data_IF_782192830430
#
_entry.id   IF_782192830430
#
_cell.length_a   1.000
_cell.length_b   1.000
_cell.length_c   1.000
_cell.angle_alpha   90.00
_cell.angle_beta   90.00
_cell.angle_gamma   90.00
#
_symmetry.space_group_name_H-M   'P 1'
#
loop_
_entity.id
_entity.type
_entity.pdbx_description
1 polymer ?
#
# COMPACT_ATOMS: atom_id res chain seq x y z
N UNK A 1 6.04 4.73 24.63
CA UNK A 1 4.30 4.10 24.10
C UNK A 1 4.51 2.97 24.58
N UNK A 2 3.73 1.99 25.02
CA UNK A 2 3.85 0.80 24.97
C UNK A 2 3.33 0.01 22.99
N UNK A 3 4.00 -0.81 22.76
CA UNK A 3 4.16 -1.37 21.40
C UNK A 3 2.60 -1.41 20.53
N UNK A 4 1.92 -2.01 21.69
CA UNK A 4 0.49 -1.46 20.95
C UNK A 4 -0.96 -0.54 20.95
N UNK A 5 -0.03 0.79 21.78
CA UNK A 5 -0.44 1.68 21.59
C UNK A 5 0.16 2.96 20.17
N UNK A 6 1.41 2.30 19.94
CA UNK A 6 2.51 2.53 18.81
C UNK A 6 1.77 2.15 17.72
N UNK A 7 1.52 0.54 17.33
CA UNK A 7 0.14 0.11 16.38
C UNK A 7 -0.76 1.25 16.39
N UNK A 8 -1.68 1.05 16.77
CA UNK A 8 -2.43 1.48 17.23
C UNK A 8 -2.78 3.28 16.58
N UNK A 9 -1.42 3.82 17.12
CA UNK A 9 -1.26 5.30 16.52
C UNK A 9 -1.19 4.98 14.69
N UNK A 10 -0.12 4.43 14.18
CA UNK A 10 0.15 4.09 13.36
C UNK A 10 -1.02 3.65 12.31
N UNK A 11 -1.82 2.97 12.63
CA UNK A 11 -3.26 2.90 12.10
C UNK A 11 -3.82 4.26 12.04
N UNK A 12 -3.84 4.97 12.81
CA UNK A 12 -4.64 6.55 13.40
C UNK A 12 -4.07 6.73 11.93
N UNK A 13 -2.52 7.03 11.74
CA UNK A 13 -2.05 7.82 10.79
C UNK A 13 -2.56 7.43 9.47
N UNK A 14 -2.36 5.74 9.42
CA UNK A 14 -2.83 5.37 7.76
C UNK A 14 -3.66 5.64 7.70
N UNK A 15 -4.75 5.66 8.59
CA UNK A 15 -6.70 6.05 7.51
C UNK A 15 -6.49 7.33 7.64
N UNK A 16 -6.13 8.17 8.89
CA UNK A 16 -6.53 9.93 8.48
C UNK A 16 -6.04 10.47 7.25
N UNK A 17 -4.46 9.86 6.73
CA UNK A 17 -3.71 10.70 5.96
C UNK A 17 -4.45 10.05 4.48
N UNK A 18 -4.91 8.44 4.42
CA UNK A 18 -5.34 8.06 3.29
C UNK A 18 -6.95 8.34 3.01
N UNK A 19 -7.33 9.08 4.30
CA UNK A 19 -9.03 9.63 4.02
C UNK A 19 -9.17 11.12 3.49
N UNK A 20 -8.06 11.89 4.13
CA UNK A 20 -7.48 13.37 3.79
C UNK A 20 -7.41 13.11 2.28
N UNK A 21 -6.39 12.14 1.59
CA UNK A 21 -5.86 12.40 0.65
C UNK A 21 -6.56 11.50 -0.47
N UNK A 22 -7.62 11.05 -0.01
CA UNK A 22 -8.56 10.33 -0.91
C UNK A 22 -9.34 12.07 -1.42
N UNK A 23 -9.77 12.66 -0.66
CA UNK A 23 -10.47 13.93 -0.93
C UNK A 23 -10.06 14.49 -1.45
N UNK A 24 -8.43 15.26 -0.98
CA UNK A 24 -7.42 16.07 -1.63
C UNK A 24 -7.07 15.73 -3.39
N UNK A 25 -7.23 14.08 -3.61
CA UNK A 25 -7.03 13.85 -5.07
C UNK A 25 -8.06 14.01 -5.87
N UNK A 26 -9.21 13.95 -5.61
CA UNK A 26 -10.64 14.36 -5.96
C UNK A 26 -10.70 15.60 -6.28
N UNK A 27 -10.37 16.53 -5.57
CA UNK A 27 -10.36 17.90 -5.95
C UNK A 27 -9.15 18.30 -6.96
N UNK A 28 -7.90 17.98 -6.82
CA UNK A 28 -6.96 18.03 -7.76
C UNK A 28 -6.94 17.50 -8.77
N UNK A 29 -7.25 16.60 -9.12
CA UNK A 29 -7.88 15.40 -10.17
C UNK A 29 -8.83 16.11 -10.97
N UNK A 30 -10.45 16.88 -10.16
CA UNK A 30 -11.36 17.37 -11.07
C UNK A 30 -10.51 18.68 -11.42
N UNK A 31 -9.84 19.69 -11.15
CA UNK A 31 -9.27 20.63 -11.67
C UNK A 31 -8.33 20.26 -12.69
N UNK A 32 -7.70 19.36 -13.33
CA UNK A 32 -6.86 19.02 -13.52
C UNK A 32 -7.38 18.05 -14.80
N UNK A 33 -8.66 17.93 -14.52
CA UNK A 33 -9.35 16.75 -16.13
C UNK A 33 -9.60 18.73 -17.10
N UNK A 34 -9.95 19.87 -16.50
CA UNK A 34 -10.41 20.61 -16.86
C UNK A 34 -9.00 21.54 -17.63
N UNK A 35 -7.95 21.32 -17.47
CA UNK A 35 -6.50 21.52 -17.86
C UNK A 35 -6.41 20.37 -18.99
N UNK A 36 -6.86 19.42 -19.32
CA UNK A 36 -6.25 18.19 -20.67
C UNK A 36 -5.65 17.71 -20.46
N UNK A 37 -5.21 17.45 -19.06
CA UNK A 37 -4.42 16.56 -18.35
C UNK A 37 -4.40 15.04 -18.67
N UNK A 38 -3.74 13.98 -18.84
CA UNK A 38 -4.63 12.78 -19.09
C UNK A 38 -5.01 12.04 -17.94
N UNK A 39 -6.29 11.59 -18.01
CA UNK A 39 -6.37 10.45 -16.46
C UNK A 39 -4.86 9.77 -15.98
N UNK A 40 -4.62 9.02 -16.50
CA UNK A 40 -3.79 8.07 -16.53
C UNK A 40 -2.18 8.52 -15.67
N UNK A 41 -1.82 9.66 -15.97
CA UNK A 41 -0.84 10.15 -15.48
C UNK A 41 -0.99 10.83 -14.72
N UNK A 42 -1.68 12.01 -14.14
CA UNK A 42 -2.74 12.30 -13.14
C UNK A 42 -2.75 11.18 -11.89
N UNK A 43 -3.35 10.06 -12.30
CA UNK A 43 -3.41 9.27 -11.28
C UNK A 43 -2.45 8.43 -10.74
N UNK A 44 -1.33 8.19 -11.62
CA UNK A 44 -0.36 7.70 -11.45
C UNK A 44 0.91 8.26 -10.59
N UNK A 45 0.69 10.37 -10.74
CA UNK A 45 1.39 11.08 -9.74
C UNK A 45 1.02 10.88 -8.38
N UNK A 46 -0.66 11.55 -8.45
CA UNK A 46 -1.06 11.32 -7.26
C UNK A 46 -0.62 10.01 -6.06
N UNK A 47 -0.73 8.84 -6.92
CA UNK A 47 -0.77 7.31 -6.12
C UNK A 47 0.85 7.42 -5.62
N UNK A 48 1.97 8.36 -6.43
CA UNK A 48 3.16 7.96 -6.20
C UNK A 48 3.67 9.19 -5.15
N UNK A 49 2.88 10.43 -5.01
CA UNK A 49 3.46 11.29 -4.25
C UNK A 49 2.48 11.08 -2.83
N UNK A 50 1.40 10.24 -2.94
CA UNK A 50 0.92 9.82 -1.84
C UNK A 50 1.36 8.82 -0.60
N UNK A 51 2.02 7.61 -1.77
CA UNK A 51 3.08 6.87 -0.74
C UNK A 51 4.18 7.29 -0.46
N UNK A 52 4.98 8.01 -1.31
CA UNK A 52 6.22 8.76 -0.87
C UNK A 52 5.74 9.30 0.45
N UNK A 53 4.72 10.49 0.83
CA UNK A 53 4.32 11.23 1.61
C UNK A 53 3.94 9.93 3.06
N UNK A 54 2.91 9.31 2.71
CA UNK A 54 2.60 8.28 3.90
C UNK A 54 3.57 7.68 4.45
N UNK A 55 4.61 7.22 3.60
CA UNK A 55 5.86 6.11 4.00
C UNK A 55 6.96 7.17 4.57
N UNK A 56 7.38 8.68 4.46
CA UNK A 56 7.94 9.32 5.05
C UNK A 56 7.31 9.98 6.54
N UNK A 57 6.58 10.24 6.54
CA UNK A 57 5.67 10.20 7.88
C UNK A 57 5.49 9.35 8.67
N UNK A 58 5.97 8.06 8.07
CA UNK A 58 5.24 6.66 9.05
C UNK A 58 6.79 6.52 9.61
N UNK A 59 7.70 6.91 8.73
CA UNK A 59 9.13 6.03 8.89
C UNK A 59 9.66 7.67 9.95
N UNK A 60 9.46 8.47 9.49
CA UNK A 60 9.68 10.02 11.45
C UNK A 60 9.32 9.62 12.27
N UNK A 61 7.62 9.03 12.22
CA UNK A 61 7.30 8.88 13.63
C UNK A 61 7.67 7.45 14.40
N UNK A 62 8.52 6.40 13.45
CA UNK A 62 9.13 5.27 13.73
C UNK A 62 10.68 6.07 14.48
N UNK A 63 10.85 6.38 13.82
CA UNK A 63 12.74 7.10 13.95
C UNK A 63 12.16 7.97 15.32
N UNK A 64 11.31 8.65 15.54
CA UNK A 64 11.62 9.74 16.70
C UNK A 64 10.58 8.63 18.18
N UNK A 65 10.06 7.16 17.98
CA UNK A 65 9.63 6.14 18.52
C UNK A 65 10.89 5.37 19.04
N UNK A 66 11.95 5.14 18.35
CA UNK A 66 13.11 4.71 18.43
C UNK A 66 14.21 5.77 19.06
N UNK A 67 13.90 6.73 18.77
CA UNK A 67 15.06 7.51 19.71
C UNK A 67 14.42 8.57 21.12
N UNK A 68 13.18 7.84 21.20
CA UNK A 68 12.89 7.67 22.90
C UNK A 68 12.68 6.22 23.69
N UNK A 69 13.22 4.91 22.96
CA UNK A 69 13.38 4.04 23.09
C UNK A 69 14.70 3.32 23.64
N UNK A 70 14.97 2.54 24.74
CA UNK A 70 16.16 1.86 24.61
C UNK A 70 16.60 1.17 23.44
N UNK A 71 17.75 0.62 23.18
CA UNK A 71 17.77 -0.22 21.69
C UNK A 71 17.70 -1.27 21.60
N UNK A 72 17.43 -2.45 22.89
CA UNK A 72 16.62 -2.85 22.04
C UNK A 72 14.72 -2.84 21.77
N UNK A 73 14.45 -2.22 22.05
CA UNK A 73 13.03 -1.87 22.34
C UNK A 73 12.49 -0.79 20.90
N UNK A 74 14.13 -0.14 20.36
CA UNK A 74 14.46 0.37 19.49
C UNK A 74 14.23 -0.26 18.03
N UNK A 75 14.75 -1.79 18.57
CA UNK A 75 14.60 -2.27 16.81
C UNK A 75 13.37 -3.26 16.68
N UNK A 76 12.92 -3.18 18.09
CA UNK A 76 11.32 -3.86 17.83
C UNK A 76 10.39 -3.22 17.18
N UNK A 77 10.39 -1.45 17.17
CA UNK A 77 9.80 -0.56 16.80
C UNK A 77 9.71 -0.38 14.68
N UNK A 78 11.14 -0.49 14.91
CA UNK A 78 11.71 -0.46 13.58
C UNK A 78 10.98 -1.79 12.33
N UNK A 79 11.00 -3.02 12.91
CA UNK A 79 10.97 -3.98 12.64
C UNK A 79 9.22 -3.87 12.39
N UNK A 80 8.48 -3.51 13.44
CA UNK A 80 6.75 -3.01 13.21
C UNK A 80 6.27 -2.38 12.17
N UNK A 81 7.42 -1.31 12.39
CA UNK A 81 7.01 0.11 11.60
C UNK A 81 6.96 -0.33 10.06
N UNK A 82 8.06 -1.04 9.71
CA UNK A 82 8.22 -2.15 8.56
C UNK A 82 7.28 -2.76 7.99
N UNK A 83 6.65 -3.59 8.77
CA UNK A 83 5.63 -4.61 8.95
C UNK A 83 4.51 -4.04 8.22
N UNK A 84 3.98 -2.83 8.97
CA UNK A 84 2.85 -1.69 9.25
C UNK A 84 2.60 -1.33 7.76
N UNK A 85 3.48 -0.77 7.23
CA UNK A 85 3.95 -0.22 5.94
C UNK A 85 3.81 -1.17 4.84
N UNK A 86 4.63 -1.91 5.09
CA UNK A 86 4.66 -3.60 3.79
C UNK A 86 3.02 -3.80 4.11
N UNK A 87 2.54 -4.20 4.96
CA UNK A 87 1.58 -4.73 4.71
C UNK A 87 0.15 -3.49 4.08
N UNK A 88 0.33 -2.32 4.55
CA UNK A 88 -0.21 -1.58 3.82
C UNK A 88 -0.73 -0.85 2.59
N UNK A 89 0.28 -0.80 1.76
CA UNK A 89 0.97 -0.88 0.63
C UNK A 89 0.61 -1.86 -0.10
N UNK A 90 0.90 -3.34 0.37
CA UNK A 90 0.35 -4.64 0.12
C UNK A 90 -1.20 -4.81 -0.34
N UNK A 91 -1.64 -3.95 0.89
CA UNK A 91 -3.32 -4.14 1.14
C UNK A 91 -3.86 -3.16 0.49
N UNK A 92 -3.13 -2.40 -0.18
CA UNK A 92 -3.67 -1.02 -0.88
C UNK A 92 -3.09 -1.35 -2.83
N UNK A 93 -2.72 -2.03 -2.92
CA UNK A 93 -1.95 -2.56 -4.16
C UNK A 93 -3.15 -4.00 -4.53
N UNK A 94 -3.25 -4.98 -3.64
CA UNK A 94 -4.37 -5.95 -3.80
C UNK A 94 -5.20 -5.31 -4.01
N UNK A 95 -6.20 -4.14 -3.37
CA UNK A 95 -7.67 -3.33 -3.60
C UNK A 95 -7.66 -2.88 -4.52
N UNK A 96 -6.67 -2.59 -5.36
CA UNK A 96 -6.32 -1.89 -6.69
C UNK A 96 -6.64 -2.58 -7.73
N UNK A 97 -5.85 -3.81 -7.75
CA UNK A 97 -5.99 -5.04 -8.47
C UNK A 97 -7.62 -5.39 -8.59
N UNK A 98 -8.21 -5.81 -7.55
CA UNK A 98 -9.02 -6.25 -7.18
C UNK A 98 -10.62 -4.82 -8.12
N UNK A 99 -10.06 -4.10 -7.81
CA UNK A 99 -11.20 -2.70 -8.16
C UNK A 99 -10.57 -3.08 -10.16
N UNK A 100 -9.34 -2.95 -10.53
CA UNK A 100 -8.99 -3.08 -11.95
C UNK A 100 -10.25 -4.31 -12.22
N UNK A 101 -10.01 -5.91 -12.07
CA UNK A 101 -10.60 -6.83 -12.24
C UNK A 101 -12.35 -6.28 -12.08
N UNK A 102 -12.54 -6.16 -11.27
CA UNK A 102 -14.05 -5.97 -11.40
C UNK A 102 -14.86 -4.67 -12.36
N UNK A 103 -13.83 -3.75 -12.78
CA UNK A 103 -14.33 -3.16 -13.82
C UNK A 103 -13.85 -3.22 -15.20
N UNK A 104 -13.62 -4.47 -16.04
CA UNK A 104 -13.21 -4.81 -17.08
C UNK A 104 -12.54 -4.13 -17.61
N UNK A 105 -11.81 -2.87 -17.25
CA UNK A 105 -10.77 -1.76 -18.22
C UNK A 105 -9.10 -2.57 -18.35
N UNK A 106 -9.20 -3.02 -19.33
CA UNK A 106 -8.04 -3.36 -20.07
C UNK A 106 -7.20 -2.67 -19.64
N UNK A 107 -7.13 -1.32 -19.99
CA UNK A 107 -6.18 -0.64 -19.92
C UNK A 107 -5.31 -0.38 -18.60
N UNK A 108 -6.09 -0.74 -17.63
CA UNK A 108 -5.72 -0.55 -16.34
C UNK A 108 -4.64 -1.39 -15.69
N UNK A 109 -4.86 -2.98 -16.29
CA UNK A 109 -3.70 -4.00 -16.16
C UNK A 109 -2.76 -4.07 -17.05
N UNK A 110 -2.23 -3.22 -17.71
CA UNK A 110 -0.54 -2.62 -17.66
C UNK A 110 -0.50 -1.72 -17.24
N UNK A 111 -1.02 -1.09 -16.24
CA UNK A 111 -0.06 -0.18 -15.51
C UNK A 111 0.21 -0.78 -13.78
N UNK A 112 -0.32 -2.29 -13.88
CA UNK A 112 -0.58 -2.82 -12.34
C UNK A 112 1.20 -3.06 -12.34
N UNK A 113 1.83 -3.95 -14.04
CA UNK A 113 3.08 -4.01 -13.49
C UNK A 113 4.32 -3.01 -13.21
N UNK A 114 4.06 -1.81 -12.57
CA UNK A 114 4.67 -1.06 -12.04
C UNK A 114 4.35 -0.97 -10.66
N UNK A 115 3.85 -1.90 -9.76
CA UNK A 115 2.78 -1.92 -8.63
C UNK A 115 4.01 -2.48 -7.45
N UNK A 116 4.80 -3.50 -8.47
CA UNK A 116 5.32 -4.36 -7.98
C UNK A 116 6.88 -3.07 -7.24
N UNK A 117 6.83 -2.57 -8.56
CA UNK A 117 8.39 -1.68 -8.26
C UNK A 117 8.04 -0.68 -7.39
N UNK A 118 6.70 0.25 -7.07
CA UNK A 118 6.96 1.29 -6.20
C UNK A 118 6.57 0.38 -5.26
N UNK A 119 5.77 -0.75 -4.57
CA UNK A 119 5.87 -1.15 -3.43
C UNK A 119 7.56 -1.49 -3.17
N UNK A 120 8.85 -1.61 -3.66
CA UNK A 120 10.07 -1.97 -3.50
C UNK A 120 10.61 -0.61 -3.23
N UNK A 121 10.10 0.41 -4.01
CA UNK A 121 10.46 1.86 -4.24
C UNK A 121 10.31 2.39 -2.39
N UNK A 122 8.97 2.29 -2.09
CA UNK A 122 8.43 2.35 -0.88
C UNK A 122 9.41 1.96 0.64
N UNK A 123 9.51 0.52 0.33
CA UNK A 123 10.45 0.05 1.35
C UNK A 123 11.97 0.40 1.72
N UNK A 124 12.54 0.84 0.24
CA UNK A 124 14.06 1.44 0.08
C UNK A 124 13.65 2.29 0.70
N UNK A 125 12.73 3.53 0.40
CA UNK A 125 12.77 4.74 1.33
C UNK A 125 12.41 4.61 2.58
N UNK A 126 11.45 3.82 3.53
CA UNK A 126 11.45 3.34 4.83
C UNK A 126 12.16 3.19 5.41
N UNK A 127 13.39 2.83 4.89
CA UNK A 127 14.66 2.15 5.16
C UNK A 127 15.69 3.50 5.43
N UNK A 128 15.53 4.19 4.11
CA UNK A 128 16.90 5.15 4.50
C UNK A 128 16.57 6.45 4.90
N UNK A 129 14.71 6.00 5.47
CA UNK A 129 14.57 7.47 6.02
C UNK A 129 14.34 7.00 7.71
N UNK A 130 14.62 5.69 7.80
CA UNK A 130 15.47 5.24 9.19
C UNK A 130 16.56 5.62 9.85
N UNK A 131 17.77 5.73 8.87
CA UNK A 131 18.82 5.62 9.18
C UNK A 131 19.19 6.98 9.15
N UNK A 132 18.22 8.39 8.15
CA UNK A 132 18.37 9.61 8.11
C UNK A 132 17.09 10.38 8.05
N UNK A 133 17.00 10.47 9.38
CA UNK A 133 15.04 11.05 9.99
C UNK A 133 15.03 12.77 9.15
N UNK A 134 16.55 12.82 9.04
CA UNK A 134 16.72 15.26 8.82
C UNK A 134 15.94 14.76 7.57
N UNK A 135 15.99 13.75 6.37
CA UNK A 135 15.33 14.10 5.31
C UNK A 135 13.78 13.86 5.46
N UNK A 136 12.99 13.45 6.59
CA UNK A 136 12.14 13.44 6.89
C UNK A 136 11.36 14.39 7.66
N UNK A 137 12.61 15.09 7.97
CA UNK A 137 12.23 16.60 9.09
C UNK A 137 11.91 17.90 8.26
N UNK A 138 11.20 17.89 7.45
CA UNK A 138 10.63 18.68 6.59
C UNK A 138 9.33 19.54 7.21
N UNK A 139 9.12 20.64 7.10
CA UNK A 139 8.09 21.48 7.15
C UNK A 139 6.81 20.85 7.01
N UNK A 140 6.70 20.21 5.92
CA UNK A 140 5.85 19.93 5.40
C UNK A 140 5.25 18.31 6.13
N UNK A 141 5.83 17.25 6.41
CA UNK A 141 5.83 16.43 7.63
C UNK A 141 5.60 16.70 8.33
N UNK A 142 5.99 17.62 9.23
CA UNK A 142 5.52 18.08 10.80
C UNK A 142 4.02 18.25 10.33
N UNK A 143 3.75 19.40 9.14
CA UNK A 143 2.16 19.75 9.17
C UNK A 143 1.56 19.20 9.31
N UNK A 144 1.85 18.05 8.03
CA UNK A 144 1.03 17.04 8.32
C UNK A 144 0.74 15.86 9.39
N UNK A 145 1.42 15.80 9.86
CA UNK A 145 1.82 14.91 11.58
C UNK A 145 0.51 15.46 12.40
N UNK A 146 1.11 16.70 12.89
CA UNK A 146 0.28 18.05 13.39
C UNK A 146 -0.90 18.17 12.90
N UNK A 147 -1.44 18.04 11.90
CA UNK A 147 -3.16 17.61 11.27
C UNK A 147 -3.61 16.61 11.92
N UNK A 148 -2.84 15.35 11.56
CA UNK A 148 -2.95 13.85 11.58
C UNK A 148 -3.68 14.27 13.52
N UNK A 149 -2.49 14.37 14.14
CA UNK A 149 -3.17 14.47 15.89
C UNK A 149 -3.98 15.42 16.23
N UNK A 150 -4.24 16.86 15.56
CA UNK A 150 -5.02 17.74 15.65
C UNK A 150 -6.70 17.16 15.06
N UNK A 151 -6.58 16.27 14.29
CA UNK A 151 -7.99 15.63 14.05
C UNK A 151 -8.52 14.65 15.07
N UNK A 152 -7.18 13.42 15.32
CA UNK A 152 -7.42 12.83 16.30
C UNK A 152 -7.85 13.15 17.32
N UNK A 153 -7.58 14.44 17.85
CA UNK A 153 -8.34 14.71 19.21
C UNK A 153 -9.40 15.45 19.36
N UNK A 154 -9.77 15.72 17.67
CA UNK A 154 -11.04 16.10 18.04
C UNK A 154 -12.44 15.82 18.58
N UNK A 155 -13.18 16.04 19.48
CA UNK A 155 -14.06 15.10 19.91
C UNK A 155 -15.19 14.22 19.89
N UNK A 156 -15.97 14.64 18.48
CA UNK A 156 -16.32 13.86 17.92
C UNK A 156 -15.62 12.81 16.60
N UNK A 157 -14.65 13.44 16.04
CA UNK A 157 -14.05 12.49 15.11
C UNK A 157 -13.44 11.84 16.05
N UNK A 158 -12.38 11.50 17.32
CA UNK A 158 -11.84 10.61 17.89
C UNK A 158 -12.66 9.46 18.18
N UNK A 159 -13.68 9.58 18.32
CA UNK A 159 -14.67 8.15 18.35
C UNK A 159 -14.65 7.68 17.33
N UNK A 160 -14.96 8.08 16.01
CA UNK A 160 -15.16 7.52 14.53
C UNK A 160 -13.64 7.26 14.36
N UNK A 161 -12.57 7.70 14.53
CA UNK A 161 -10.99 7.39 13.91
C UNK A 161 -10.91 6.05 15.17
N UNK A 162 -10.84 6.59 16.40
CA UNK A 162 -10.33 5.15 17.29
C UNK A 162 -11.35 3.72 16.36
N UNK A 163 -12.39 3.79 16.24
CA UNK A 163 -13.36 2.67 15.82
C UNK A 163 -12.88 2.19 14.98
N UNK A 164 -12.09 2.76 13.48
CA UNK A 164 -11.69 2.60 12.18
C UNK A 164 -10.61 2.07 12.67
N UNK A 165 -9.85 2.75 13.33
CA UNK A 165 -8.10 2.40 13.90
C UNK A 165 -8.24 1.15 14.24
N UNK A 166 -9.49 0.87 15.36
CA UNK A 166 -9.04 -0.58 16.02
C UNK A 166 -9.30 -1.57 14.61
N UNK A 167 -10.49 -1.29 13.78
CA UNK A 167 -10.78 -1.97 12.65
C UNK A 167 -9.77 -2.76 11.62
N UNK A 168 -8.64 -1.37 11.37
CA UNK A 168 -7.87 -1.14 10.53
C UNK A 168 -6.63 -2.31 11.70
N UNK A 169 -6.39 -2.58 12.66
CA UNK A 169 -5.45 -2.95 13.25
C UNK A 169 -5.43 -4.44 13.57
N UNK A 170 -6.68 -4.65 13.61
CA UNK A 170 -7.03 -6.41 13.91
C UNK A 170 -7.17 -6.67 12.20
N UNK A 171 -7.74 -5.43 10.87
CA UNK A 171 -7.21 -6.22 9.64
C UNK A 171 -5.30 -6.70 9.65
N UNK A 172 -5.19 -5.65 9.89
CA UNK A 172 -2.97 -5.35 9.57
C UNK A 172 -2.80 -7.06 10.25
N UNK A 173 -3.63 -7.41 11.46
CA UNK A 173 -3.23 -8.83 12.50
C UNK A 173 -3.66 -9.90 11.39
N UNK A 174 -4.85 -9.66 10.34
CA UNK A 174 -5.44 -11.07 9.88
C UNK A 174 -4.26 -10.59 8.41
N UNK A 175 -3.85 -10.12 8.05
CA UNK A 175 -3.65 -9.64 6.31
C UNK A 175 -1.80 -9.86 6.80
N UNK A 176 -1.53 -9.49 7.97
CA UNK A 176 -0.07 -9.95 8.22
C UNK A 176 -0.09 -11.15 8.80
N UNK A 177 -0.70 -12.29 9.54
CA UNK A 177 -0.75 -13.71 9.68
C UNK A 177 -0.77 -14.63 8.18
N UNK A 178 -1.66 -14.23 6.75
CA UNK A 178 -2.04 -14.40 5.63
C UNK A 178 0.08 -14.17 4.66
N UNK A 179 0.16 -13.09 4.55
CA UNK A 179 1.44 -12.71 4.44
C UNK A 179 2.58 -13.23 4.72
N UNK A 180 2.61 -13.45 5.67
CA UNK A 180 3.36 -14.54 6.95
C UNK A 180 3.91 -16.07 5.90
N UNK A 181 2.46 -16.60 6.47
CA UNK A 181 1.77 -17.63 5.29
C UNK A 181 2.24 -17.94 4.00
N UNK A 182 2.10 -16.78 3.39
CA UNK A 182 2.70 -16.90 2.03
C UNK A 182 4.03 -16.98 1.72
N UNK A 183 4.80 -16.49 2.76
CA UNK A 183 6.35 -16.37 2.79
C UNK A 183 6.69 -17.72 2.89
N UNK A 184 6.30 -18.22 4.20
CA UNK A 184 6.37 -19.40 4.86
C UNK A 184 6.41 -20.42 4.04
N UNK A 185 5.54 -20.12 3.07
CA UNK A 185 5.50 -21.89 1.98
C UNK A 185 6.09 -21.26 1.00
N UNK A 186 6.62 -19.89 0.57
CA UNK A 186 7.58 -19.92 -0.07
C UNK A 186 8.85 -20.48 0.07
N UNK A 187 9.46 -20.17 1.55
CA UNK A 187 10.53 -20.79 1.83
C UNK A 187 10.48 -22.00 2.52
N UNK A 188 9.78 -22.68 2.83
CA UNK A 188 9.75 -23.88 3.41
C UNK A 188 8.88 -25.11 2.53
N UNK A 189 7.85 -24.91 1.37
CA UNK A 189 7.35 -25.43 0.40
C UNK A 189 8.27 -25.06 -0.87
N UNK A 190 9.98 -25.76 -1.32
CA UNK A 190 9.77 -26.07 -2.29
C UNK A 190 9.01 -26.16 -3.79
N UNK A 191 8.67 -25.29 -4.55
CA UNK A 191 7.63 -25.43 -5.58
C UNK A 191 7.32 -26.93 -5.76
N UNK A 192 5.65 -27.70 -5.51
CA UNK A 192 5.44 -28.66 -6.39
C UNK A 192 5.69 -27.87 -7.84
N UNK A 193 6.22 -28.34 -8.62
CA UNK A 193 6.27 -28.45 -10.19
C UNK A 193 4.85 -28.36 -10.70
N UNK A 194 4.67 -27.53 -11.39
CA UNK A 194 3.03 -27.31 -12.03
C UNK A 194 3.02 -28.75 -12.41
N UNK A 195 0.93 -29.13 -12.11
CA UNK A 195 0.75 -30.04 -12.70
C UNK A 195 -0.05 -29.35 -13.60
N UNK A 196 0.61 -30.21 -15.01
CA UNK A 196 0.55 -30.37 -16.16
C UNK A 196 -0.67 -31.86 -16.19
N UNK A 197 -1.86 -31.55 -16.03
CA UNK A 197 -2.69 -32.52 -16.44
C UNK A 197 -2.66 -33.06 -17.89
N UNK A 198 -1.99 -33.79 -18.49
CA UNK A 198 -2.15 -34.33 -19.20
C UNK A 198 -3.52 -34.18 -20.31
N UNK A 199 -3.62 -33.17 -21.23
CA UNK A 199 -4.93 -33.51 -22.16
C UNK A 199 -5.19 -34.51 -23.00
N UNK A 200 -5.70 -35.01 -23.70
CA UNK A 200 -5.88 -36.57 -24.17
C UNK A 200 -5.14 -36.30 -25.97
N UNK A 201 -4.83 -35.06 -25.98
CA UNK A 201 -3.94 -35.07 -27.29
C UNK A 201 -2.65 -34.15 -27.57
N UNK A 202 -2.10 -34.66 -26.15
CA UNK A 202 -0.29 -34.57 -26.47
C UNK A 202 0.16 -33.05 -26.49
N UNK A 203 -0.35 -32.52 -25.89
CA UNK A 203 0.04 -31.00 -26.43
C UNK A 203 -0.17 -30.11 -24.97
N UNK A 204 1.00 -29.64 -24.61
CA UNK A 204 1.53 -28.92 -23.44
C UNK A 204 0.67 -27.51 -23.47
N UNK A 205 -0.62 -27.13 -23.20
CA UNK A 205 -0.70 -25.59 -23.33
C UNK A 205 -0.61 -24.84 -21.89
N UNK A 206 0.25 -24.02 -21.38
CA UNK A 206 0.42 -23.16 -20.56
C UNK A 206 -0.54 -22.55 -20.22
N UNK A 207 -1.73 -22.79 -19.20
CA UNK A 207 -2.20 -21.84 -18.66
C UNK A 207 -1.96 -20.89 -18.25
N UNK A 208 -1.62 -19.33 -19.17
CA UNK A 208 -1.51 -18.25 -18.59
C UNK A 208 -3.25 -18.02 -18.23
N UNK A 209 -3.60 -17.22 -17.32
CA UNK A 209 -4.83 -17.19 -17.28
C UNK A 209 -5.62 -15.61 -17.51
N UNK A 210 -4.92 -15.55 -19.19
CA UNK A 210 -5.78 -14.40 -20.03
C UNK A 210 -6.10 -15.22 -20.85
N UNK A 211 -7.04 -15.41 -21.25
CA UNK A 211 -7.91 -15.73 -22.48
C UNK A 211 -7.81 -14.28 -23.50
N UNK A 212 -6.57 -13.76 -23.96
CA UNK A 212 -7.08 -12.82 -25.58
C UNK A 212 -8.07 -13.44 -26.66
N UNK A 213 -9.43 -13.10 -26.46
CA UNK A 213 -10.28 -13.43 -27.70
C UNK A 213 -9.57 -12.74 -28.45
N UNK A 214 -8.93 -13.32 -29.45
CA UNK A 214 -8.98 -12.76 -30.93
C UNK A 214 -10.18 -12.93 -31.24
N UNK A 215 -10.55 -11.66 -31.80
CA UNK A 215 -11.75 -11.33 -32.60
C UNK A 215 -10.76 -11.68 -34.40
N UNK A 216 -11.00 -12.52 -34.79
CA UNK A 216 -10.25 -13.14 -36.02
C UNK A 216 -11.25 -12.19 -37.02
N UNK A 217 -10.65 -11.65 -37.70
CA UNK A 217 -11.32 -10.76 -38.89
C UNK A 217 -11.39 -11.67 -40.12
N UNK A 218 -12.52 -12.36 -39.96
CA UNK A 218 -12.99 -12.98 -41.13
C UNK A 218 -14.19 -12.15 -42.34
N UNK A 219 -13.45 -11.36 -43.03
CA UNK A 219 -13.68 -11.07 -44.56
C UNK A 219 -13.52 -12.23 -44.98
N UNK A 220 -14.70 -12.73 -45.28
CA UNK A 220 -15.01 -13.59 -46.82
C UNK A 220 -16.53 -13.45 -47.62
N UNK A 221 -16.70 -13.27 -48.52
CA UNK A 221 -17.67 -13.62 -49.56
C UNK A 221 -18.96 -13.07 -49.35
#
# INVERSE_FOLDING_TARGET
MPLLEYIFYMGVIIIVFTSAWKILATIISSLLKDLGISKDFSFLFFKTVSYYLLVSITALKTAQQMESAHSVVAVVYAIAGTFIIYTTIAANLEKNRWRAVMNFERKRIRVMRYDGYLLMACILLFIFTLIQPVIADTPMHNWILTTIRKIYTFPVLQFFIAIFAFFYMINLIFKGLRATDTVLQTIFKRKPVNTTTPDSDGNYTVYTDYEEVDTDNTDNK
#
